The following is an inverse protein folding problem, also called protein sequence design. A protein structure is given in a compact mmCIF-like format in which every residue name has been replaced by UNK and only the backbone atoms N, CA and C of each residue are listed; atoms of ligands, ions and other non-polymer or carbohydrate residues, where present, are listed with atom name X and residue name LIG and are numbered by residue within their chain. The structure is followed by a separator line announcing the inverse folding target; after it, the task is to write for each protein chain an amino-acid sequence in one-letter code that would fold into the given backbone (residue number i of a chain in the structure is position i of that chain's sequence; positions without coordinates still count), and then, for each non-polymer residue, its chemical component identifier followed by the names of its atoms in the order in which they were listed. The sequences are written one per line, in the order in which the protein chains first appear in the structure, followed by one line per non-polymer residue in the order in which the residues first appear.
data_IF_632283186144
#
_entry.id   IF_632283186144
#
_cell.length_a   1.000
_cell.length_b   1.000
_cell.length_c   1.000
_cell.angle_alpha   90.00
_cell.angle_beta   90.00
_cell.angle_gamma   90.00
#
_symmetry.space_group_name_H-M   'P 1'
#
loop_
_entity.id
_entity.type
_entity.pdbx_description
1 polymer ?
#
# COMPACT_ATOMS: atom_id res chain seq x y z
N UNK A 1 -11.63 10.24 -6.06
CA UNK A 1 -12.43 11.46 -5.44
C UNK A 1 -13.07 12.03 -7.28
N UNK A 2 -14.24 11.91 -7.78
CA UNK A 2 -14.04 12.14 -9.67
C UNK A 2 -14.16 13.44 -9.95
N UNK A 3 -13.11 13.71 -9.70
CA UNK A 3 -11.92 15.26 -10.35
C UNK A 3 -13.06 16.35 -9.71
N UNK A 4 -13.65 16.27 -8.08
CA UNK A 4 -14.01 17.27 -7.34
C UNK A 4 -15.45 17.34 -7.83
N UNK A 5 -16.35 15.97 -8.03
CA UNK A 5 -17.67 15.94 -8.47
C UNK A 5 -18.22 15.70 -7.48
N UNK A 6 -19.45 16.07 -6.90
CA UNK A 6 -20.41 14.76 -6.04
C UNK A 6 -21.13 14.04 -6.83
N UNK A 7 -22.32 13.68 -6.27
CA UNK A 7 -23.51 12.55 -6.66
C UNK A 7 -24.42 13.19 -7.52
N UNK A 8 -24.18 14.61 -7.18
CA UNK A 8 -25.23 15.57 -7.71
C UNK A 8 -24.12 16.02 -9.01
N UNK A 9 -23.71 15.87 -9.47
CA UNK A 9 -22.60 15.74 -10.85
C UNK A 9 -21.70 17.43 -10.82
N UNK A 10 -22.01 18.39 -9.69
CA UNK A 10 -21.07 19.30 -9.39
C UNK A 10 -20.40 19.28 -8.90
N UNK A 11 -19.05 19.95 -9.62
CA UNK A 11 -17.96 20.62 -9.20
C UNK A 11 -18.08 21.36 -7.87
N UNK A 12 -17.57 20.86 -6.56
CA UNK A 12 -17.55 21.81 -5.43
C UNK A 12 -16.23 20.50 -4.76
N UNK A 13 -15.34 21.85 -4.45
CA UNK A 13 -14.07 21.00 -3.84
C UNK A 13 -14.09 20.93 -2.20
N UNK A 14 -15.05 22.06 -1.70
CA UNK A 14 -14.95 22.56 -0.42
C UNK A 14 -15.98 21.01 0.01
N UNK A 15 -16.56 20.97 -0.54
CA UNK A 15 -17.60 19.32 0.36
C UNK A 15 -16.23 18.32 0.45
N UNK A 16 -15.43 18.09 -0.27
CA UNK A 16 -14.60 16.85 -0.79
C UNK A 16 -13.61 17.20 0.61
N UNK A 17 -12.96 18.87 1.18
CA UNK A 17 -12.58 18.95 1.92
C UNK A 17 -13.10 18.37 3.55
N UNK A 18 -14.32 19.03 3.25
CA UNK A 18 -15.21 18.65 4.41
C UNK A 18 -15.45 17.51 4.91
N UNK A 19 -15.62 16.38 3.65
CA UNK A 19 -15.49 15.10 4.35
C UNK A 19 -14.56 14.85 4.07
N UNK A 20 -13.18 14.98 4.05
CA UNK A 20 -12.07 14.48 5.12
C UNK A 20 -11.69 14.93 6.01
N UNK A 21 -11.89 16.53 6.53
CA UNK A 21 -11.79 17.04 7.67
C UNK A 21 -12.86 15.80 8.76
N UNK A 22 -13.74 15.34 8.48
CA UNK A 22 -14.34 14.49 9.40
C UNK A 22 -14.33 13.27 9.30
N UNK A 23 -13.14 13.41 8.53
CA UNK A 23 -12.45 11.25 8.95
C UNK A 23 -11.46 11.40 9.74
N UNK A 24 -11.15 13.14 10.03
CA UNK A 24 -10.22 13.23 11.54
C UNK A 24 -8.20 12.36 10.12
N UNK A 25 -8.51 11.86 9.19
CA UNK A 25 -7.25 11.03 8.98
C UNK A 25 -5.75 12.04 8.66
N UNK A 26 -5.01 11.24 9.23
CA UNK A 26 -3.52 12.00 9.10
C UNK A 26 -2.90 11.86 7.79
N UNK A 27 -2.98 10.73 7.39
CA UNK A 27 -2.57 10.65 5.49
C UNK A 27 -3.80 10.03 4.96
N UNK A 28 -3.39 10.66 3.57
CA UNK A 28 -4.70 10.36 2.99
C UNK A 28 -4.54 10.02 1.07
N UNK A 29 -4.73 9.03 0.31
CA UNK A 29 -4.80 8.91 -0.66
C UNK A 29 -5.93 9.09 -1.64
N UNK A 30 -5.67 9.77 -2.84
CA UNK A 30 -6.49 10.31 -3.66
C UNK A 30 -6.34 9.63 -5.09
N UNK A 31 -7.95 9.30 -5.51
CA UNK A 31 -7.78 8.74 -6.50
C UNK A 31 -8.42 10.01 -7.72
N UNK A 32 -8.39 9.71 -9.07
CA UNK A 32 -9.10 11.08 -10.21
C UNK A 32 -9.09 12.53 -9.48
N UNK A 33 -7.68 12.90 -9.56
CA UNK A 33 -7.18 14.45 -9.22
C UNK A 33 -6.77 14.75 -10.44
N UNK A 34 -7.46 15.67 -10.52
CA UNK A 34 -7.31 16.69 -11.55
C UNK A 34 -6.40 17.58 -11.54
N UNK A 35 -5.66 18.03 -12.61
CA UNK A 35 -4.74 19.45 -12.14
C UNK A 35 -4.55 19.89 -13.54
N UNK A 36 -5.70 21.13 -13.55
CA UNK A 36 -5.67 21.92 -14.92
C UNK A 36 -6.54 20.96 -16.00
N UNK A 37 -6.95 20.00 -16.01
CA UNK A 37 -7.27 19.02 -16.77
C UNK A 37 -7.83 19.24 -17.77
N UNK A 38 -9.22 19.98 -16.97
CA UNK A 38 -10.17 20.68 -18.41
C UNK A 38 -12.10 21.29 -17.61
N UNK A 39 -12.33 21.50 -18.45
CA UNK A 39 -13.80 22.27 -17.89
C UNK A 39 -14.31 21.23 -16.24
N UNK A 40 -14.38 20.04 -15.98
CA UNK A 40 -14.81 19.39 -15.39
C UNK A 40 -14.44 19.12 -14.16
N UNK A 41 -13.53 20.28 -13.79
CA UNK A 41 -13.03 20.46 -12.71
C UNK A 41 -12.46 21.83 -12.28
N UNK A 42 -13.24 22.68 -13.30
CA UNK A 42 -12.83 23.98 -13.29
C UNK A 42 -11.64 24.41 -13.92
N UNK A 43 -10.64 23.96 -14.20
CA UNK A 43 -9.17 23.87 -14.85
C UNK A 43 -8.35 24.47 -13.40
N UNK A 44 -8.52 23.61 -11.93
CA UNK A 44 -8.51 23.85 -11.10
C UNK A 44 -6.92 22.94 -10.50
N UNK A 45 -6.17 23.53 -10.22
CA UNK A 45 -5.32 22.48 -9.47
C UNK A 45 -6.00 21.69 -8.29
N UNK A 46 -6.40 20.73 -8.06
CA UNK A 46 -7.47 20.35 -7.33
C UNK A 46 -6.70 19.78 -5.78
N UNK A 47 -5.59 19.54 -5.98
CA UNK A 47 -5.21 19.15 -5.03
C UNK A 47 -4.09 19.74 -4.16
N UNK A 48 -3.90 20.80 -4.94
CA UNK A 48 -3.18 22.07 -4.35
C UNK A 48 -4.01 22.95 -2.92
N UNK A 49 -5.55 23.35 -4.06
CA UNK A 49 -6.49 23.94 -3.36
C UNK A 49 -7.03 22.99 -2.01
N UNK A 50 -7.04 21.32 -2.05
CA UNK A 50 -7.27 20.54 -0.96
C UNK A 50 -6.14 20.99 0.09
N UNK A 51 -5.02 21.03 -0.26
CA UNK A 51 -4.04 20.64 0.53
C UNK A 51 -3.52 22.44 0.92
N UNK A 52 -3.58 23.04 0.49
CA UNK A 52 -3.75 24.72 1.17
C UNK A 52 -4.91 24.76 2.07
N UNK A 53 -6.43 24.26 1.69
CA UNK A 53 -7.87 24.46 2.49
C UNK A 53 -7.38 23.50 4.02
N UNK A 54 -6.90 22.40 3.78
CA UNK A 54 -6.30 21.50 5.10
C UNK A 54 -5.31 21.59 5.93
N UNK A 55 -4.58 22.26 5.95
CA UNK A 55 -3.19 22.85 5.79
C UNK A 55 -2.05 21.62 5.94
N UNK A 56 -2.10 20.59 4.84
CA UNK A 56 -1.19 19.29 4.80
C UNK A 56 -0.48 19.52 3.45
N UNK A 57 0.76 18.66 4.01
CA UNK A 57 1.75 18.69 2.61
C UNK A 57 0.71 17.51 1.56
N UNK A 58 1.14 17.23 0.51
CA UNK A 58 0.69 17.08 -0.75
C UNK A 58 1.91 16.59 -1.64
N UNK A 59 1.92 15.40 -1.92
CA UNK A 59 2.14 15.02 -3.37
C UNK A 59 1.57 13.92 -4.36
N UNK A 60 1.95 14.89 -5.63
CA UNK A 60 0.92 14.45 -7.18
C UNK A 60 1.85 13.77 -7.99
N UNK A 61 1.59 12.69 -8.12
CA UNK A 61 1.53 11.51 -9.29
C UNK A 61 1.01 11.48 -10.62
N UNK A 62 1.58 12.03 -11.39
CA UNK A 62 0.12 12.38 -12.93
C UNK A 62 0.38 10.52 -13.68
N UNK A 63 -0.60 9.95 -13.87
CA UNK A 63 -1.37 9.16 -14.74
C UNK A 63 -1.26 9.56 -16.15
N UNK A 64 -1.84 10.32 -16.68
CA UNK A 64 -1.43 11.31 -17.76
C UNK A 64 -0.98 12.49 -17.36
N UNK A 65 -0.19 13.55 -18.78
CA UNK A 65 0.60 14.63 -18.49
C UNK A 65 0.56 15.02 -19.94
N UNK A 66 -0.55 15.82 -20.29
CA UNK A 66 -1.16 16.51 -21.77
C UNK A 66 -0.34 18.31 -22.12
N UNK A 67 -0.35 17.90 -22.95
CA UNK A 67 0.02 19.61 -23.70
C UNK A 67 -1.28 20.61 -23.16
N UNK A 68 -0.46 21.62 -22.74
CA UNK A 68 -1.81 22.77 -22.66
C UNK A 68 -2.99 22.78 -23.18
N UNK A 69 -3.92 22.89 -22.67
CA UNK A 69 -5.37 23.42 -23.67
C UNK A 69 -4.89 25.12 -24.56
N UNK A 70 -5.64 25.30 -25.59
CA UNK A 70 -5.51 26.37 -26.60
C UNK A 70 -5.67 27.70 -25.56
N UNK A 71 -4.55 28.87 -25.16
CA UNK A 71 -4.54 29.36 -24.64
C UNK A 71 -4.09 29.28 -23.19
N UNK A 72 -3.87 28.97 -22.83
CA UNK A 72 -3.22 28.24 -21.54
C UNK A 72 -1.69 27.54 -21.63
N UNK A 73 -1.00 28.22 -20.54
CA UNK A 73 0.05 27.88 -20.64
C UNK A 73 0.55 26.42 -19.51
N UNK A 74 -0.74 25.92 -18.79
CA UNK A 74 -0.58 25.07 -17.86
C UNK A 74 -0.67 23.43 -18.42
N UNK A 75 -0.10 22.45 -18.40
CA UNK A 75 0.19 21.51 -18.24
C UNK A 75 -1.68 20.90 -17.82
N UNK A 76 -2.06 20.25 -18.64
CA UNK A 76 -3.43 19.16 -18.13
C UNK A 76 -2.95 18.16 -17.88
N UNK A 77 -3.20 17.71 -16.23
CA UNK A 77 -2.92 16.05 -15.60
C UNK A 77 -3.79 15.67 -14.75
N UNK A 78 -3.81 14.18 -15.10
CA UNK A 78 -4.82 14.07 -14.33
C UNK A 78 -4.49 12.56 -13.34
N UNK A 79 -4.13 12.31 -11.92
CA UNK A 79 -3.60 11.30 -11.45
C UNK A 79 -4.08 10.48 -10.16
N UNK A 80 -2.91 10.59 -9.70
CA UNK A 80 -3.41 9.72 -8.11
C UNK A 80 -2.72 11.09 -7.22
N UNK A 81 -2.66 11.57 -5.68
CA UNK A 81 -1.95 12.31 -5.03
C UNK A 81 -1.76 11.30 -3.93
N UNK A 82 -1.43 12.61 -3.03
CA UNK A 82 -1.64 12.25 -0.95
C UNK A 82 -1.92 13.39 -0.41
N UNK A 83 -2.37 13.45 0.77
CA UNK A 83 -2.29 14.52 1.60
C UNK A 83 -1.37 14.25 2.66
N UNK A 84 -0.87 14.63 3.56
CA UNK A 84 -0.13 14.51 4.84
C UNK A 84 -0.18 15.63 5.81
N UNK A 85 -0.66 15.17 7.03
CA UNK A 85 0.02 16.08 8.01
C UNK A 85 1.30 16.11 8.35
N UNK A 86 2.16 15.08 7.95
CA UNK A 86 3.19 15.06 8.34
C UNK A 86 4.46 15.41 7.00
N UNK A 87 5.33 15.53 7.42
CA UNK A 87 6.34 16.12 6.09
C UNK A 87 6.75 14.77 4.83
N UNK A 88 6.61 14.86 4.11
CA UNK A 88 6.94 14.08 3.18
C UNK A 88 8.41 14.04 2.85
N UNK A 89 9.65 13.17 3.20
CA UNK A 89 10.42 13.06 3.55
C UNK A 89 11.01 12.87 1.87
N UNK A 90 10.85 11.55 1.41
CA UNK A 90 11.15 11.59 -0.15
C UNK A 90 9.30 10.97 -0.91
N UNK A 91 9.49 11.14 -2.17
CA UNK A 91 8.06 10.92 -3.04
C UNK A 91 8.67 10.45 -4.58
N UNK A 92 8.20 9.58 -5.02
CA UNK A 92 8.24 8.93 -6.44
C UNK A 92 7.18 8.55 -6.95
N UNK A 93 6.83 8.80 -8.67
CA UNK A 93 5.84 8.76 -9.49
C UNK A 93 6.61 6.97 -10.11
N UNK A 94 6.07 5.89 -9.60
CA UNK A 94 6.73 4.65 -9.94
C UNK A 94 5.52 4.14 -11.37
N UNK A 95 6.63 3.37 -11.98
CA UNK A 95 5.84 3.35 -13.03
C UNK A 95 5.35 1.79 -12.80
N UNK A 96 4.34 1.33 -13.44
CA UNK A 96 3.26 0.23 -13.49
C UNK A 96 2.29 -0.11 -14.96
N UNK A 97 2.08 -1.33 -15.42
CA UNK A 97 1.51 -1.71 -16.55
C UNK A 97 0.50 -1.11 -16.82
N UNK A 98 -0.01 -0.38 -17.75
CA UNK A 98 -0.83 0.28 -18.05
C UNK A 98 -1.41 0.34 -19.49
N UNK A 99 -2.75 -0.06 -19.54
CA UNK A 99 -3.54 0.29 -20.52
C UNK A 99 -4.04 1.73 -20.86
N UNK A 100 -3.64 2.47 -21.40
CA UNK A 100 -3.64 4.24 -21.63
C UNK A 100 -5.45 4.13 -22.20
N UNK A 101 -6.09 5.01 -21.76
CA UNK A 101 -7.81 5.55 -22.16
C UNK A 101 -7.46 6.74 -22.76
N UNK A 102 -6.39 7.24 -23.49
CA UNK A 102 -6.29 8.58 -24.26
C UNK A 102 -5.39 8.07 -25.57
N UNK A 103 -4.77 6.73 -25.72
CA UNK A 103 -4.50 6.71 -27.01
C UNK A 103 -5.87 5.30 -27.79
N UNK A 104 -5.99 6.15 -28.77
CA UNK A 104 -6.84 4.91 -29.80
C UNK A 104 -6.37 3.61 -29.77
N UNK A 105 -5.13 3.62 -29.72
CA UNK A 105 -4.81 1.87 -29.90
C UNK A 105 -3.75 1.63 -28.97
N UNK A 106 -4.50 1.66 -27.65
CA UNK A 106 -3.47 1.42 -26.68
C UNK A 106 -2.45 -0.02 -26.61
N UNK A 107 -1.73 -0.33 -26.27
CA UNK A 107 -0.85 -1.11 -25.66
C UNK A 107 -1.00 -1.41 -24.28
N UNK A 108 -0.36 -2.02 -23.77
CA UNK A 108 -0.22 -2.75 -22.55
C UNK A 108 1.70 -2.28 -22.27
N UNK A 109 2.12 -1.28 -21.56
CA UNK A 109 3.69 -0.88 -20.83
C UNK A 109 3.83 -0.07 -19.93
N UNK A 110 4.62 -0.19 -18.92
CA UNK A 110 5.57 0.55 -17.97
C UNK A 110 5.10 2.01 -17.92
N UNK A 111 4.08 2.68 -17.29
CA UNK A 111 3.56 3.77 -17.48
C UNK A 111 3.80 4.76 -15.87
N UNK A 112 3.86 5.96 -15.88
CA UNK A 112 3.47 6.39 -14.34
C UNK A 112 2.09 6.24 -14.26
N UNK A 113 1.66 6.23 -12.28
CA UNK A 113 0.61 6.52 -11.99
C UNK A 113 0.26 5.45 -10.45
N UNK A 114 1.78 4.99 -10.22
CA UNK A 114 1.97 4.42 -8.84
C UNK A 114 2.85 5.34 -7.81
N UNK A 115 1.65 6.08 -7.07
CA UNK A 115 2.22 6.99 -6.24
C UNK A 115 3.04 6.60 -4.80
N UNK A 116 4.81 6.75 -4.72
CA UNK A 116 5.09 6.22 -3.49
C UNK A 116 5.68 7.40 -2.71
N UNK A 117 5.46 7.53 -1.35
CA UNK A 117 5.65 8.45 -0.55
C UNK A 117 6.69 8.06 1.17
N UNK A 118 7.59 8.70 1.17
CA UNK A 118 8.60 8.05 2.61
C UNK A 118 7.83 9.04 3.71
N UNK A 119 7.35 8.94 4.86
CA UNK A 119 6.35 9.67 5.96
C UNK A 119 7.28 9.41 7.48
N UNK A 120 8.12 9.91 8.24
CA UNK A 120 8.80 9.89 9.20
C UNK A 120 7.09 10.15 10.23
N UNK A 121 6.64 8.76 11.05
CA UNK A 121 5.90 8.83 11.98
C UNK A 121 6.29 8.13 13.50
N UNK A 122 6.82 8.76 14.01
CA UNK A 122 7.02 9.33 15.63
C UNK A 122 8.33 8.06 15.21
N UNK A 123 9.36 8.49 14.57
CA UNK A 123 11.01 7.96 13.96
C UNK A 123 10.54 6.39 13.24
N UNK A 124 9.55 6.13 12.97
CA UNK A 124 8.64 5.05 11.94
C UNK A 124 9.14 5.90 10.76
N UNK A 125 9.57 5.01 9.49
CA UNK A 125 9.77 5.11 8.04
C UNK A 125 8.27 4.59 7.58
N UNK A 126 7.27 4.86 7.03
CA UNK A 126 6.08 4.51 6.38
C UNK A 126 6.57 4.47 5.33
N UNK A 127 6.31 3.82 3.91
CA UNK A 127 5.88 3.87 2.61
C UNK A 127 4.29 4.08 2.60
N UNK A 128 3.95 5.18 2.37
CA UNK A 128 2.43 5.06 1.53
C UNK A 128 2.62 5.27 -0.13
N UNK A 129 1.33 4.35 -0.31
CA UNK A 129 1.30 3.95 -1.73
C UNK A 129 -0.27 4.29 -2.07
N UNK A 130 -0.42 5.12 -3.56
CA UNK A 130 -1.79 5.34 -3.74
C UNK A 130 -1.64 4.60 -5.22
N UNK A 131 -2.53 4.20 -5.63
CA UNK A 131 -2.80 3.06 -6.78
C UNK A 131 -4.37 3.68 -7.08
N UNK A 132 -4.72 3.47 -8.67
CA UNK A 132 -5.90 3.45 -8.89
C UNK A 132 -5.67 2.44 -10.56
N UNK A 133 -6.48 1.02 -10.29
CA UNK A 133 -6.38 0.47 -11.21
C UNK A 133 -7.09 -0.19 -12.08
N UNK A 134 -6.67 -0.82 -13.03
CA UNK A 134 -7.64 -0.83 -14.53
C UNK A 134 -9.29 -1.04 -14.30
N UNK A 135 -10.00 -0.29 -14.78
CA UNK A 135 -11.74 -0.30 -14.81
C UNK A 135 -12.29 -1.82 -15.31
N UNK A 136 -11.54 -1.79 -16.60
CA UNK A 136 -11.96 -2.86 -17.74
C UNK A 136 -12.38 -3.92 -16.89
N UNK A 137 -13.47 -4.74 -17.76
CA UNK A 137 -13.98 -5.95 -17.27
C UNK A 137 -12.58 -6.97 -17.29
N UNK A 138 -11.77 -7.30 -18.33
CA UNK A 138 -10.63 -8.24 -18.50
C UNK A 138 -9.70 -7.79 -17.43
N UNK A 139 -9.23 -8.89 -16.14
CA UNK A 139 -8.05 -8.85 -15.81
C UNK A 139 -6.91 -8.19 -15.99
N UNK A 140 -6.60 -8.62 -16.90
CA UNK A 140 -5.40 -9.02 -17.40
C UNK A 140 -4.48 -7.82 -17.12
N UNK A 141 -4.82 -6.49 -16.94
CA UNK A 141 -4.26 -5.74 -16.89
C UNK A 141 -4.24 -5.03 -15.31
N UNK A 142 -4.89 -5.79 -14.54
CA UNK A 142 -4.81 -5.61 -13.26
C UNK A 142 -3.96 -6.37 -12.77
N UNK A 143 -3.86 -7.81 -12.99
CA UNK A 143 -2.68 -8.62 -12.52
C UNK A 143 -1.50 -8.59 -13.20
N UNK A 144 -1.12 -7.73 -14.39
CA UNK A 144 0.10 -6.94 -14.58
C UNK A 144 0.66 -6.02 -13.67
N UNK A 145 -0.42 -4.90 -13.10
CA UNK A 145 -0.67 -4.18 -12.21
C UNK A 145 -0.33 -4.74 -11.17
N UNK A 146 -1.11 -5.55 -10.30
CA UNK A 146 -0.78 -6.36 -8.65
C UNK A 146 0.69 -6.61 -9.08
N UNK A 147 1.15 -7.14 -9.79
CA UNK A 147 2.81 -7.81 -9.84
C UNK A 147 3.47 -6.79 -9.98
N UNK A 148 3.37 -5.20 -10.60
CA UNK A 148 4.43 -4.49 -10.89
C UNK A 148 4.67 -3.75 -9.32
N UNK A 149 3.43 -3.42 -8.95
CA UNK A 149 3.03 -2.93 -7.67
C UNK A 149 3.98 -3.85 -6.11
N UNK A 150 3.31 -4.58 -6.25
CA UNK A 150 4.08 -5.75 -5.63
C UNK A 150 5.71 -5.85 -5.31
N UNK A 151 6.14 -5.88 -6.70
CA UNK A 151 7.45 -5.93 -6.81
C UNK A 151 8.04 -4.94 -6.23
N UNK A 152 7.64 -3.70 -6.23
CA UNK A 152 7.90 -2.31 -5.39
C UNK A 152 7.57 -2.30 -4.77
N UNK A 153 6.89 -2.58 -3.87
CA UNK A 153 6.41 -2.16 -1.85
C UNK A 153 7.29 -3.36 -1.53
N UNK A 154 7.65 -4.48 -2.51
CA UNK A 154 8.64 -5.50 -1.24
C UNK A 154 10.09 -4.62 -1.37
N UNK A 155 10.27 -3.78 -1.95
CA UNK A 155 11.75 -2.53 -1.74
C UNK A 155 11.75 -2.07 -0.10
N UNK A 156 10.40 -2.29 0.20
CA UNK A 156 10.27 -1.70 1.82
C UNK A 156 9.39 -2.51 2.99
N UNK A 157 9.07 -1.83 4.43
CA UNK A 157 8.60 -2.80 5.20
C UNK A 157 7.39 -2.34 5.51
N UNK A 158 6.85 -1.05 6.29
CA UNK A 158 6.20 -0.64 6.16
C UNK A 158 5.03 0.29 5.21
N UNK A 159 4.57 -0.57 4.64
CA UNK A 159 4.14 -0.30 3.54
C UNK A 159 2.52 0.14 4.41
N UNK A 160 1.75 1.04 3.50
CA UNK A 160 0.25 1.27 3.62
C UNK A 160 -0.29 1.64 2.32
N UNK A 161 -0.43 0.25 1.26
CA UNK A 161 -1.08 1.03 -0.06
C UNK A 161 -2.87 1.27 -0.14
N UNK A 162 -3.13 2.57 -0.41
CA UNK A 162 -4.46 2.54 -0.62
C UNK A 162 -5.27 2.93 -1.95
N UNK A 163 -6.10 2.67 -2.09
CA UNK A 163 -6.78 3.09 -3.52
C UNK A 163 -7.67 2.37 -4.24
N UNK A 164 -8.41 2.76 -5.08
CA UNK A 164 -9.45 1.89 -5.95
C UNK A 164 -8.60 0.66 -7.14
N UNK A 165 -8.75 -0.41 -6.46
CA UNK A 165 -8.29 -1.49 -7.15
C UNK A 165 -9.23 -2.01 -8.14
N UNK A 166 -10.26 -1.24 -8.75
CA UNK A 166 -11.50 -1.67 -9.50
C UNK A 166 -11.89 -2.99 -9.71
N UNK A 167 -12.00 -4.40 -8.61
CA UNK A 167 -11.98 -5.73 -8.30
C UNK A 167 -12.64 -6.06 -6.85
N UNK A 168 -13.47 -6.92 -6.70
CA UNK A 168 -13.83 -7.40 -5.38
C UNK A 168 -12.95 -7.85 -4.93
N UNK A 169 -13.28 -8.08 -3.50
CA UNK A 169 -12.27 -9.06 -2.64
C UNK A 169 -12.06 -10.17 -2.96
N UNK A 170 -12.70 -11.10 -3.97
CA UNK A 170 -12.56 -12.49 -4.14
C UNK A 170 -11.80 -12.79 -5.96
N UNK A 171 -11.63 -11.76 -6.65
CA UNK A 171 -11.11 -11.39 -7.83
C UNK A 171 -9.69 -12.01 -7.76
N UNK A 172 -9.28 -12.59 -8.28
CA UNK A 172 -8.04 -13.77 -8.48
C UNK A 172 -6.71 -13.02 -8.66
N UNK A 173 -7.19 -11.44 -9.64
CA UNK A 173 -5.94 -10.57 -9.87
C UNK A 173 -5.17 -9.92 -8.53
N UNK A 174 -6.26 -9.80 -7.40
CA UNK A 174 -6.03 -9.41 -5.95
C UNK A 174 -5.09 -10.15 -4.91
N UNK A 175 -5.31 -11.67 -5.24
CA UNK A 175 -4.84 -12.59 -4.48
C UNK A 175 -3.49 -12.73 -3.87
N UNK A 176 -2.74 -11.87 -5.18
CA UNK A 176 -1.59 -11.95 -4.13
C UNK A 176 -1.35 -10.67 -3.38
N UNK A 177 -2.08 -9.28 -3.35
CA UNK A 177 -2.14 -8.26 -2.16
C UNK A 177 -2.60 -8.92 -1.02
N UNK A 178 -3.77 -9.77 -1.12
CA UNK A 178 -4.15 -10.61 -0.33
C UNK A 178 -3.40 -11.88 0.71
N UNK A 179 -2.54 -11.81 -0.09
CA UNK A 179 -2.24 -13.11 0.37
C UNK A 179 -0.42 -12.58 1.43
N UNK A 180 -0.40 -11.44 0.66
CA UNK A 180 0.83 -11.17 1.37
C UNK A 180 1.04 -9.61 2.11
N UNK A 181 -0.31 -8.80 2.46
CA UNK A 181 -0.58 -7.59 3.23
C UNK A 181 -2.13 -7.76 4.16
N UNK A 182 -2.15 -7.11 4.85
CA UNK A 182 -3.44 -7.07 5.30
C UNK A 182 -4.16 -6.17 5.18
N UNK A 183 -5.47 -6.67 4.79
CA UNK A 183 -6.51 -5.91 4.40
C UNK A 183 -7.01 -5.26 5.69
N UNK A 184 -7.09 -3.62 5.90
CA UNK A 184 -7.29 -3.24 7.03
C UNK A 184 -9.07 -3.85 7.13
N UNK A 185 -9.93 -4.25 6.08
CA UNK A 185 -11.22 -4.49 6.55
C UNK A 185 -11.32 -5.56 7.10
N UNK A 186 -10.28 -6.69 7.24
CA UNK A 186 -10.53 -7.59 7.79
C UNK A 186 -11.15 -8.18 8.85
N UNK A 187 -10.77 -6.98 9.90
CA UNK A 187 -11.27 -7.05 11.41
C UNK A 187 -12.99 -6.71 11.78
N UNK A 188 -13.88 -6.20 10.64
CA UNK A 188 -14.80 -6.37 10.13
C UNK A 188 -16.06 -7.67 10.25
N UNK A 189 -17.18 -8.19 10.12
CA UNK A 189 -17.90 -9.20 10.18
C UNK A 189 -18.98 -8.58 9.27
N UNK A 190 -18.33 -7.55 8.22
CA UNK A 190 -19.32 -6.56 7.43
C UNK A 190 -18.93 -6.39 6.17
N UNK A 191 -19.83 -6.31 4.73
CA UNK A 191 -18.99 -6.20 3.02
C UNK A 191 -18.34 -5.20 3.04
N UNK A 192 -18.35 -4.26 3.97
CA UNK A 192 -17.84 -2.64 3.52
C UNK A 192 -17.71 -1.87 2.10
N UNK A 193 -19.09 -2.16 1.12
CA UNK A 193 -19.31 -1.83 0.32
C UNK A 193 -19.13 -0.04 -0.04
N UNK A 194 -18.11 0.20 -1.11
CA UNK A 194 -17.80 1.58 -1.64
C UNK A 194 -18.45 1.82 -2.39
N UNK A 195 -18.72 1.17 -3.30
CA UNK A 195 -19.82 1.95 -4.41
C UNK A 195 -20.46 1.05 -5.23
N UNK A 196 -21.87 2.01 -5.84
CA UNK A 196 -21.61 3.64 -6.10
C UNK A 196 -21.80 4.19 -4.61
N UNK A 197 -21.98 5.39 -4.32
CA UNK A 197 -21.36 5.91 -2.67
C UNK A 197 -23.60 6.03 -2.83
N UNK A 198 -24.01 5.78 -3.58
CA UNK A 198 -25.55 6.29 -3.60
C UNK A 198 -26.14 5.13 -2.92
N UNK A 199 -26.05 3.79 -3.52
CA UNK A 199 -26.30 2.16 -3.30
C UNK A 199 -25.50 1.39 -3.23
N UNK A 200 -24.19 1.48 -2.21
CA UNK A 200 -22.89 0.82 -2.15
C UNK A 200 -23.66 -1.01 -2.10
N UNK A 201 -22.98 -1.25 -3.15
CA UNK A 201 -23.28 -2.69 -3.80
C UNK A 201 -21.96 -3.84 -3.45
N UNK A 202 -20.59 -3.01 -3.84
CA UNK A 202 -19.12 -3.58 -3.90
C UNK A 202 -18.03 -2.88 -3.42
N UNK A 203 -17.15 -3.30 -3.09
CA UNK A 203 -16.19 -3.05 -2.22
C UNK A 203 -14.83 -3.26 -3.26
N UNK A 204 -14.44 -2.17 -3.83
CA UNK A 204 -13.17 -1.82 -4.91
C UNK A 204 -12.57 -1.03 -3.80
N UNK A 205 -12.55 0.13 -3.06
CA UNK A 205 -11.61 0.57 -2.34
C UNK A 205 -10.62 0.02 -1.43
N UNK A 206 -9.54 -0.78 -1.24
CA UNK A 206 -9.09 -0.73 -0.13
C UNK A 206 -7.54 -0.15 0.01
N UNK A 207 -7.37 -0.13 2.10
CA UNK A 207 -6.62 -0.09 2.16
C UNK A 207 -5.75 -1.64 2.88
N UNK A 208 -4.31 -1.51 2.71
CA UNK A 208 -3.75 -2.85 2.61
C UNK A 208 -2.22 -2.40 3.43
N UNK A 209 -2.42 -3.29 4.52
CA UNK A 209 -1.00 -2.82 5.08
C UNK A 209 0.11 -3.72 5.63
N UNK A 210 1.57 -3.92 5.52
CA UNK A 210 2.30 -5.01 6.11
C UNK A 210 1.74 -5.12 7.20
N UNK A 211 2.21 -6.78 6.86
CA UNK A 211 1.17 -7.81 8.42
C UNK A 211 1.61 -7.97 9.79
N UNK A 212 2.67 -6.76 10.22
CA UNK A 212 2.95 -5.89 11.35
C UNK A 212 2.27 -4.65 11.59
N UNK A 213 1.32 -3.59 10.98
CA UNK A 213 0.76 -3.03 11.24
C UNK A 213 -0.71 -3.35 11.56
N UNK A 214 -0.64 -3.33 12.86
CA UNK A 214 -1.98 -3.35 14.00
C UNK A 214 -3.47 -2.60 13.24
N UNK A 215 -4.53 -3.08 12.60
CA UNK A 215 -5.69 -2.42 12.92
C UNK A 215 -6.22 -2.18 13.63
N UNK A 216 -6.50 -1.09 14.01
CA UNK A 216 -7.41 -0.59 15.10
C UNK A 216 -9.05 -0.54 15.24
N UNK A 217 -9.40 -0.06 13.94
CA UNK A 217 -10.41 0.58 13.33
C UNK A 217 -10.64 0.45 12.01
N UNK A 218 -11.28 0.00 11.18
CA UNK A 218 -11.74 0.82 9.87
C UNK A 218 -13.25 0.94 9.32
N UNK A 219 -13.44 1.95 8.69
CA UNK A 219 -15.03 2.43 8.22
C UNK A 219 -15.02 2.90 7.28
N UNK A 220 -16.09 2.87 6.75
CA UNK A 220 -16.46 2.99 5.39
C UNK A 220 -17.22 4.62 5.55
N UNK A 221 -16.84 5.50 5.02
CA UNK A 221 -17.69 6.84 5.71
C UNK A 221 -18.43 7.46 4.70
N UNK A 222 -20.01 7.02 5.12
CA UNK A 222 -20.80 7.44 4.08
C UNK A 222 -21.10 8.97 3.72
N UNK A 223 -21.31 9.74 2.26
CA UNK A 223 -20.85 11.06 1.48
C UNK A 223 -21.41 11.18 0.20
N UNK A 224 -21.74 12.21 0.04
CA UNK A 224 -22.13 12.63 -1.08
C UNK A 224 -20.64 13.38 -2.10
N UNK A 225 -19.98 13.70 -1.57
CA UNK A 225 -18.39 14.07 -2.44
C UNK A 225 -18.08 13.39 -3.09
N UNK A 226 -17.90 12.01 -3.20
CA UNK A 226 -17.63 11.60 -4.40
C UNK A 226 -18.89 10.26 -5.02
N UNK A 227 -18.83 9.69 -5.89
CA UNK A 227 -19.64 8.34 -6.36
C UNK A 227 -18.96 7.00 -5.57
N UNK A 228 -17.92 7.51 -5.08
CA UNK A 228 -17.39 6.27 -3.92
C UNK A 228 -16.95 7.11 -3.14
N UNK A 229 -17.51 6.04 -1.39
CA UNK A 229 -17.12 5.93 -0.07
C UNK A 229 -16.10 6.21 0.37
N UNK A 230 -15.64 7.49 0.94
CA UNK A 230 -14.12 6.92 1.81
C UNK A 230 -13.55 5.94 2.77
N UNK A 231 -12.43 5.54 2.56
CA UNK A 231 -12.71 4.47 3.94
C UNK A 231 -11.24 4.79 4.59
N UNK A 232 -11.41 4.30 5.59
CA UNK A 232 -10.67 5.15 6.65
C UNK A 232 -10.00 3.72 7.64
N UNK A 233 -8.87 3.12 8.37
CA UNK A 233 -8.23 3.27 8.92
C UNK A 233 -7.22 3.15 10.42
N UNK A 234 -7.55 2.64 11.19
CA UNK A 234 -6.56 3.44 12.40
C UNK A 234 -5.58 2.23 12.30
N UNK A 235 -4.53 2.83 11.98
CA UNK A 235 -3.09 1.70 12.03
C UNK A 235 -1.99 2.27 13.33
N UNK A 236 -1.75 1.27 14.08
CA UNK A 236 -0.68 1.44 14.94
C UNK A 236 0.36 0.62 14.42
N UNK A 237 1.53 1.50 14.39
CA UNK A 237 2.80 0.95 14.37
C UNK A 237 3.33 0.55 15.28
N UNK A 238 3.73 -0.77 15.37
CA UNK A 238 4.81 -1.56 16.06
C UNK A 238 5.97 -1.32 15.51
N UNK A 239 6.66 -0.35 16.48
CA UNK A 239 8.14 0.17 16.78
C UNK A 239 9.04 -0.88 16.70
N UNK A 240 8.51 -2.30 17.36
CA UNK A 240 9.61 -3.03 16.75
C UNK A 240 9.74 -4.57 16.39
N UNK A 241 8.68 -4.26 15.21
CA UNK A 241 7.93 -5.16 14.58
C UNK A 241 8.76 -4.67 12.64
N UNK A 242 10.23 -4.70 12.79
CA UNK A 242 11.09 -4.34 11.38
C UNK A 242 11.08 -5.50 10.43
N UNK A 243 11.11 -4.85 9.27
CA UNK A 243 11.56 -5.15 8.06
C UNK A 243 11.15 -6.97 7.70
N UNK A 244 11.09 -6.88 5.97
CA UNK A 244 11.78 -8.27 5.43
C UNK A 244 12.68 -8.21 5.45
N UNK A 245 13.68 -8.26 5.89
CA UNK A 245 14.86 -7.97 5.93
C UNK A 245 15.92 -8.64 7.35
N UNK A 246 16.90 -9.41 7.16
CA UNK A 246 17.52 -9.92 7.95
C UNK A 246 18.01 -9.37 9.48
N UNK A 247 17.89 -8.11 9.32
CA UNK A 247 18.29 -7.23 10.69
C UNK A 247 16.68 -7.06 10.98
N UNK A 248 15.68 -7.30 10.32
CA UNK A 248 14.19 -7.11 11.06
C UNK A 248 13.76 -8.20 11.55
N UNK A 249 13.74 -9.41 11.27
CA UNK A 249 14.13 -10.86 11.58
C UNK A 249 14.47 -10.56 13.32
N UNK A 250 15.55 -10.62 13.27
CA UNK A 250 16.60 -10.34 14.43
C UNK A 250 15.40 -9.54 15.60
N UNK A 251 15.32 -8.25 15.13
CA UNK A 251 14.24 -7.37 15.81
C UNK A 251 12.85 -8.37 16.42
N UNK A 252 12.13 -9.09 15.38
CA UNK A 252 11.51 -10.00 15.58
C UNK A 252 11.59 -10.92 16.79
N UNK A 253 12.55 -11.53 16.80
CA UNK A 253 13.69 -12.60 17.86
C UNK A 253 13.24 -11.58 19.74
N UNK A 254 13.75 -10.80 19.33
CA UNK A 254 14.41 -9.98 20.85
C UNK A 254 12.51 -9.57 20.65
N UNK A 255 11.74 -9.05 20.08
CA UNK A 255 10.16 -9.07 20.62
C UNK A 255 9.36 -9.88 20.84
N UNK A 256 9.58 -11.11 20.11
CA UNK A 256 8.79 -12.18 20.99
C UNK A 256 9.40 -12.95 22.22
N UNK A 257 10.69 -12.83 21.94
CA UNK A 257 11.44 -13.37 23.61
C UNK A 257 11.03 -12.59 24.81
N UNK A 258 11.00 -11.17 24.44
CA UNK A 258 10.25 -10.27 25.51
C UNK A 258 9.04 -10.52 25.77
N UNK A 259 8.14 -10.80 24.87
CA UNK A 259 6.81 -11.24 24.97
C UNK A 259 6.17 -12.64 25.71
N UNK A 260 7.55 -13.31 25.74
CA UNK A 260 7.95 -15.11 26.46
C UNK A 260 6.77 -15.27 25.39
N UNK A 261 6.66 -15.19 24.36
CA UNK A 261 6.10 -16.07 22.90
C UNK A 261 7.23 -16.91 22.46
N UNK A 262 8.62 -17.51 22.52
CA UNK A 262 9.68 -17.49 22.44
C UNK A 262 10.49 -17.98 23.84
N UNK A 263 10.11 -19.45 24.07
CA UNK A 263 10.43 -19.44 25.37
C UNK A 263 11.54 -20.84 25.77
N UNK A 264 12.44 -21.01 24.51
CA UNK A 264 14.10 -21.54 24.77
C UNK A 264 14.72 -20.72 23.97
N UNK A 265 16.17 -20.41 25.32
CA UNK A 265 17.06 -19.71 25.25
C UNK A 265 17.75 -20.20 24.37
N UNK A 266 17.93 -21.57 24.34
CA UNK A 266 19.00 -22.06 23.63
C UNK A 266 18.69 -22.37 22.03
N UNK A 267 17.36 -22.44 21.58
CA UNK A 267 17.17 -22.19 19.97
C UNK A 267 17.09 -20.49 20.00
N UNK A 268 16.61 -19.75 20.74
CA UNK A 268 16.55 -18.61 20.35
C UNK A 268 17.71 -17.81 19.96
N UNK A 269 19.04 -18.34 20.71
CA UNK A 269 20.26 -18.24 20.63
C UNK A 269 20.72 -18.47 19.23
N UNK A 270 20.34 -19.56 19.02
CA UNK A 270 20.30 -20.69 17.57
C UNK A 270 19.99 -19.87 16.26
N UNK A 271 18.62 -19.35 16.48
CA UNK A 271 18.03 -18.37 15.72
C UNK A 271 18.59 -17.73 15.10
N UNK A 272 18.69 -16.81 16.04
CA UNK A 272 20.07 -14.88 16.05
C UNK A 272 21.25 -15.84 15.01
N UNK A 273 21.59 -16.26 15.61
CA UNK A 273 23.04 -16.77 14.92
C UNK A 273 22.74 -17.00 13.54
N UNK A 274 21.61 -17.75 12.86
CA UNK A 274 21.15 -18.22 11.90
C UNK A 274 21.21 -16.84 10.66
N UNK A 275 20.60 -15.98 11.49
CA UNK A 275 20.52 -14.29 11.26
C UNK A 275 21.70 -13.78 10.45
N UNK A 276 22.40 -14.09 12.02
CA UNK A 276 23.78 -13.59 11.60
C UNK A 276 24.59 -14.20 10.16
N UNK A 277 23.95 -15.36 9.98
CA UNK A 277 24.85 -15.96 8.59
C UNK A 277 24.25 -15.60 7.90
N UNK A 278 23.04 -15.58 7.70
CA UNK A 278 22.23 -15.01 6.37
C UNK A 278 22.75 -14.04 6.05
N UNK A 279 22.89 -12.62 7.23
CA UNK A 279 23.08 -11.16 6.97
C UNK A 279 24.67 -11.37 6.01
N UNK A 280 25.42 -11.91 6.64
CA UNK A 280 26.61 -12.21 6.18
C UNK A 280 26.74 -12.91 4.19
N UNK A 281 25.69 -13.70 3.76
CA UNK A 281 25.46 -14.11 2.94
C UNK A 281 24.83 -12.94 1.69
N UNK A 282 24.00 -12.53 2.71
CA UNK A 282 23.59 -11.01 1.81
C UNK A 282 24.50 -10.17 1.73
N UNK A 283 25.02 -9.69 2.23
CA UNK A 283 26.27 -9.22 2.64
C UNK A 283 27.35 -8.97 1.15
N UNK A 284 27.66 -10.55 0.85
CA UNK A 284 28.77 -11.11 0.18
C UNK A 284 28.17 -11.51 -1.26
N UNK A 285 26.34 -11.25 -1.67
CA UNK A 285 25.56 -11.47 -1.96
C UNK A 285 26.09 -13.59 -2.87
N UNK A 286 25.50 -14.45 -1.51
CA UNK A 286 26.05 -15.47 -2.04
C UNK A 286 24.42 -16.51 -2.22
N UNK A 287 23.79 -16.13 -3.70
CA UNK A 287 22.38 -16.37 -3.79
C UNK A 287 22.36 -18.06 -3.36
N UNK A 288 23.07 -19.04 -3.51
CA UNK A 288 22.57 -20.40 -3.29
C UNK A 288 22.86 -20.69 -1.76
N UNK A 289 23.57 -20.06 -0.80
CA UNK A 289 23.92 -19.99 0.11
C UNK A 289 22.46 -19.26 1.04
N UNK A 290 22.22 -18.59 0.87
CA UNK A 290 21.23 -17.16 0.97
C UNK A 290 20.10 -18.43 1.07
N UNK A 291 19.46 -19.05 0.02
CA UNK A 291 18.38 -19.76 -0.37
C UNK A 291 18.24 -21.19 1.08
N UNK A 292 19.29 -21.87 0.60
CA UNK A 292 19.52 -23.07 1.37
C UNK A 292 19.33 -23.17 2.76
N UNK A 293 19.90 -21.64 3.28
CA UNK A 293 19.71 -21.62 5.20
C UNK A 293 18.51 -20.72 5.33
N UNK A 294 17.77 -19.78 4.63
CA UNK A 294 16.51 -19.62 4.44
C UNK A 294 15.72 -20.86 4.53
N UNK A 295 15.63 -22.09 3.54
CA UNK A 295 15.13 -23.24 4.13
C UNK A 295 15.46 -23.74 5.43
N UNK A 296 16.48 -24.03 5.49
CA UNK A 296 16.95 -24.54 6.99
C UNK A 296 16.24 -23.52 8.26
N UNK A 297 16.37 -22.47 7.88
CA UNK A 297 15.54 -21.85 8.72
C UNK A 297 14.06 -22.07 9.48
N UNK A 298 13.51 -21.85 8.46
CA UNK A 298 12.07 -22.21 7.89
C UNK A 298 11.88 -23.75 8.86
N UNK A 299 13.10 -24.37 8.95
CA UNK A 299 13.08 -26.07 9.25
C UNK A 299 13.30 -25.66 10.76
N UNK A 300 13.82 -24.82 11.43
CA UNK A 300 13.97 -24.09 12.85
C UNK A 300 12.79 -23.85 13.23
N UNK A 301 12.67 -23.16 12.64
CA UNK A 301 11.34 -21.91 13.36
C UNK A 301 9.95 -23.68 13.58
N UNK A 302 9.38 -24.37 12.27
CA UNK A 302 8.98 -25.40 12.05
C UNK A 302 9.07 -26.30 13.48
N UNK A 303 10.62 -26.50 13.71
CA UNK A 303 10.85 -27.37 15.25
C UNK A 303 10.32 -26.91 16.16
N UNK A 304 10.87 -25.82 15.96
CA UNK A 304 10.08 -24.88 17.56
C UNK A 304 8.49 -24.95 17.43
N UNK A 305 8.22 -24.59 16.52
CA UNK A 305 6.28 -24.77 16.76
C UNK A 305 6.01 -26.50 16.82
N UNK A 306 6.28 -27.18 16.43
CA UNK A 306 5.97 -28.48 16.72
C UNK A 306 6.05 -29.05 18.63
N UNK A 307 7.42 -28.31 18.55
CA UNK A 307 7.83 -28.37 20.31
C UNK A 307 6.81 -27.43 21.11
N UNK A 308 6.23 -26.63 20.97
CA UNK A 308 5.35 -25.53 21.62
C UNK A 308 6.46 -24.50 22.00
N UNK A 309 7.50 -23.86 21.68
CA UNK A 309 8.72 -23.29 22.15
C UNK A 309 8.19 -21.41 21.39
N UNK A 310 7.14 -21.35 20.20
CA UNK A 310 6.83 -20.43 19.61
C UNK A 310 5.35 -20.18 19.92
N UNK A 311 4.92 -19.43 19.90
CA UNK A 311 3.82 -18.74 19.44
C UNK A 311 3.39 -19.73 18.12
N UNK A 312 1.84 -19.52 17.89
CA UNK A 312 1.19 -19.37 16.19
C UNK A 312 1.47 -18.10 15.59
N UNK A 313 1.71 -17.25 16.30
CA UNK A 313 1.68 -15.76 15.75
C UNK A 313 3.33 -15.67 15.28
N UNK A 314 4.35 -15.69 16.49
CA UNK A 314 5.44 -16.04 15.93
C UNK A 314 5.86 -16.71 14.85
N UNK A 315 5.70 -17.80 14.94
CA UNK A 315 5.98 -18.95 13.93
C UNK A 315 5.33 -18.36 12.43
N UNK A 316 3.90 -18.38 12.23
CA UNK A 316 3.36 -17.72 11.15
C UNK A 316 4.04 -16.41 10.54
N UNK A 317 4.48 -15.54 11.43
CA UNK A 317 5.27 -14.22 11.05
C UNK A 317 6.69 -14.36 10.95
N UNK A 318 7.33 -15.25 10.93
CA UNK A 318 8.99 -15.46 11.36
C UNK A 318 8.96 -16.23 9.91
N UNK A 319 8.36 -17.47 9.43
CA UNK A 319 7.60 -18.09 8.17
C UNK A 319 7.53 -17.47 7.25
N UNK A 320 6.56 -16.66 7.22
CA UNK A 320 5.98 -15.68 6.63
C UNK A 320 7.48 -14.72 5.75
N UNK A 321 8.38 -14.18 6.60
CA UNK A 321 9.31 -13.47 6.46
C UNK A 321 10.75 -14.49 5.53
N UNK A 322 10.97 -15.80 6.05
CA UNK A 322 11.62 -16.09 5.47
C UNK A 322 11.35 -16.56 3.97
N UNK A 323 10.24 -17.22 4.00
CA UNK A 323 9.22 -16.87 2.66
C UNK A 323 9.73 -15.94 1.42
N UNK A 324 9.12 -14.95 2.09
CA UNK A 324 9.12 -13.67 1.60
C UNK A 324 10.93 -13.34 1.42
N UNK A 325 11.22 -13.62 1.66
CA UNK A 325 13.03 -13.14 1.30
C UNK A 325 13.31 -14.38 0.76
N UNK A 326 13.33 -15.48 0.40
CA UNK A 326 13.39 -16.61 -0.01
C UNK A 326 12.91 -16.55 -1.72
N UNK A 327 12.11 -16.12 -2.25
CA UNK A 327 11.26 -15.94 -3.08
C UNK A 327 11.92 -14.74 -3.94
N UNK A 328 12.25 -13.38 -2.87
CA UNK A 328 13.08 -11.93 -3.22
C UNK A 328 14.47 -12.45 -3.65
N UNK A 329 15.16 -13.70 -2.92
CA UNK A 329 16.71 -14.26 -3.73
C UNK A 329 16.82 -15.40 -4.86
N UNK A 330 15.33 -16.04 -4.94
CA UNK A 330 15.25 -16.81 -5.92
C UNK A 330 15.17 -16.16 -7.37
N UNK A 331 14.28 -14.51 -7.38
CA UNK A 331 13.99 -13.44 -8.35
C UNK A 331 14.96 -13.38 -9.00
N UNK A 332 16.17 -12.77 -8.53
CA UNK A 332 17.47 -11.82 -8.58
C UNK A 332 17.82 -12.96 -9.84
N UNK A 333 18.11 -12.34 -10.68
CA UNK A 333 18.64 -13.08 -12.06
C UNK A 333 20.63 -12.60 -11.81
#
# INVERSE_FOLDING_TARGET
MAAGRGTDGNYQLERIAETIQETGADIIGLQEVDVHWGARSNYDNTIQLLAEELDMYYYFAPIYDMEPAQGSDHRRQFGVAMLSKYPITNAANRQITRLSTQDPNPEPRLAPGFLEAEITIEGAVVHFYVTHLDYRSNPAIREMQVSDMSAIMLENNYNILVGDMNARPNAEELHPLFQWYDDAWHINDVQGYTYPSTVPNRRIDYIFTSPRMKIDAAQVNMSNASDHLPVTADVTILRENHSYSIRGMKSLIDYYEQRGELTNQQLINRTRLHLDILHYYEEKNRKDKMIKHLDSFVDLLTYQKNHQMISDEAYDVLVSDTEFLRACWSSEK
#
